data_IF_289977618581
#
_entry.id   IF_289977618581
#
_cell.length_a   1.000
_cell.length_b   1.000
_cell.length_c   1.000
_cell.angle_alpha   90.00
_cell.angle_beta   90.00
_cell.angle_gamma   90.00
#
_symmetry.space_group_name_H-M   'P 1'
#
loop_
_entity.id
_entity.type
_entity.pdbx_description
1 polymer ?
#
# COMPACT_ATOMS: atom_id res chain seq x y z
N UNK A 1 37.54 -69.83 -57.03
CA UNK A 1 37.83 -68.46 -57.77
C UNK A 1 35.97 -68.50 -57.74
N UNK A 2 35.84 -66.87 -57.05
CA UNK A 2 34.17 -66.56 -57.05
C UNK A 2 33.30 -66.94 -56.42
N UNK A 3 32.59 -66.75 -55.34
CA UNK A 3 32.13 -65.74 -54.89
C UNK A 3 30.34 -65.39 -54.62
N UNK A 4 30.11 -65.34 -53.18
CA UNK A 4 28.22 -65.05 -52.94
C UNK A 4 27.98 -65.50 -51.80
N UNK A 5 27.47 -64.45 -51.01
CA UNK A 5 27.09 -63.96 -50.23
C UNK A 5 25.53 -64.40 -49.85
N UNK A 6 25.27 -65.42 -48.38
CA UNK A 6 23.96 -64.86 -47.21
C UNK A 6 23.08 -65.02 -47.69
N UNK A 7 22.08 -65.17 -47.19
CA UNK A 7 21.47 -64.86 -46.06
C UNK A 7 20.03 -65.70 -45.65
N UNK A 8 20.10 -66.61 -44.42
CA UNK A 8 18.40 -66.90 -43.72
C UNK A 8 19.00 -66.72 -42.33
N UNK A 9 18.60 -65.22 -41.75
CA UNK A 9 17.44 -64.60 -40.64
C UNK A 9 17.40 -65.22 -39.57
N UNK A 10 17.67 -64.03 -38.51
CA UNK A 10 16.93 -63.95 -36.95
C UNK A 10 16.22 -62.80 -36.97
N UNK A 11 15.28 -63.10 -36.18
CA UNK A 11 14.20 -62.13 -35.89
C UNK A 11 14.75 -60.83 -34.97
N UNK A 12 14.71 -59.85 -34.30
CA UNK A 12 14.64 -58.92 -33.68
C UNK A 12 13.25 -58.37 -33.42
N UNK A 13 12.47 -58.37 -32.84
CA UNK A 13 11.26 -57.42 -32.56
C UNK A 13 11.76 -56.26 -32.10
N UNK A 14 11.63 -55.31 -32.46
CA UNK A 14 11.75 -53.37 -32.37
C UNK A 14 10.53 -52.86 -31.39
N UNK A 15 10.59 -52.63 -30.18
CA UNK A 15 9.95 -52.14 -29.38
C UNK A 15 9.89 -50.51 -29.41
N UNK A 16 8.73 -50.21 -30.08
CA UNK A 16 8.94 -48.46 -30.32
C UNK A 16 9.02 -47.92 -28.91
N UNK A 17 9.71 -47.18 -28.22
CA UNK A 17 9.09 -46.20 -26.83
C UNK A 17 8.76 -45.32 -27.46
N UNK A 18 7.47 -44.52 -27.49
CA UNK A 18 7.48 -43.34 -28.16
C UNK A 18 7.32 -42.29 -26.53
N UNK A 19 8.51 -41.82 -26.23
CA UNK A 19 8.88 -40.37 -25.29
C UNK A 19 7.38 -39.23 -25.85
N UNK A 20 6.75 -39.18 -25.64
CA UNK A 20 5.87 -38.05 -25.55
C UNK A 20 6.62 -36.93 -24.13
N UNK A 21 7.79 -36.15 -24.86
CA UNK A 21 8.31 -35.08 -24.05
C UNK A 21 6.68 -34.31 -23.83
N UNK A 22 5.51 -34.03 -23.03
CA UNK A 22 4.86 -33.29 -23.18
C UNK A 22 5.50 -32.00 -22.09
N UNK A 23 5.84 -30.93 -23.30
CA UNK A 23 6.21 -29.57 -22.93
C UNK A 23 5.13 -29.47 -21.82
N UNK A 24 4.89 -28.83 -20.91
CA UNK A 24 4.11 -28.14 -20.14
C UNK A 24 3.65 -26.68 -20.59
N UNK A 25 2.99 -26.92 -21.02
CA UNK A 25 2.57 -25.08 -21.40
C UNK A 25 1.91 -24.88 -20.52
N UNK A 26 2.65 -23.69 -19.37
CA UNK A 26 2.47 -23.04 -18.07
C UNK A 26 1.47 -21.76 -18.63
N UNK A 27 -0.06 -22.96 -18.86
CA UNK A 27 -1.15 -21.55 -18.77
C UNK A 27 -0.86 -20.61 -17.82
N UNK A 28 -0.05 -19.42 -17.99
CA UNK A 28 0.01 -18.48 -17.23
C UNK A 28 -1.39 -18.16 -16.60
N UNK A 29 -1.96 -18.63 -15.53
CA UNK A 29 -3.39 -17.63 -14.79
C UNK A 29 -3.38 -16.31 -15.29
N UNK A 30 -4.58 -16.02 -15.92
CA UNK A 30 -4.47 -14.26 -16.01
C UNK A 30 -4.83 -14.09 -14.75
N UNK A 31 -4.08 -13.60 -14.06
CA UNK A 31 -4.02 -12.75 -12.49
C UNK A 31 -5.58 -11.89 -12.46
N UNK A 32 -6.42 -12.25 -11.49
CA UNK A 32 -7.83 -11.55 -11.56
C UNK A 32 -7.62 -10.17 -11.48
N UNK A 33 -8.43 -9.45 -11.89
CA UNK A 33 -8.59 -7.98 -12.32
C UNK A 33 -9.18 -7.32 -10.66
N UNK A 34 -8.01 -6.26 -10.62
CA UNK A 34 -8.30 -6.00 -9.58
C UNK A 34 -9.50 -4.85 -9.05
N UNK A 35 -10.43 -5.20 -8.55
CA UNK A 35 -12.15 -4.29 -8.88
C UNK A 35 -12.02 -4.16 -7.22
N UNK A 36 -11.78 -2.88 -6.90
CA UNK A 36 -11.85 -2.40 -4.73
C UNK A 36 -13.32 -2.32 -5.72
N UNK A 37 -13.95 -2.62 -4.26
CA UNK A 37 -14.95 -2.48 -3.95
C UNK A 37 -15.51 -0.58 -3.49
N UNK A 38 -16.12 0.22 -3.84
CA UNK A 38 -16.30 1.39 -3.30
C UNK A 38 -17.98 1.60 -3.22
N UNK A 39 -18.67 1.59 -2.02
CA UNK A 39 -20.31 1.52 -2.24
C UNK A 39 -20.57 2.75 -1.57
N UNK A 40 -19.64 3.63 -1.30
CA UNK A 40 -19.83 5.22 -0.46
C UNK A 40 -19.92 6.03 -2.24
N UNK A 41 -20.99 5.75 -2.70
CA UNK A 41 -21.16 6.25 -4.08
C UNK A 41 -20.63 8.22 -3.96
N UNK A 42 -19.47 8.86 -5.01
CA UNK A 42 -19.48 9.88 -4.94
C UNK A 42 -18.29 10.17 -3.99
N UNK A 43 -17.66 9.44 -2.93
CA UNK A 43 -16.95 9.68 -1.90
C UNK A 43 -15.39 10.14 -2.65
N UNK A 44 -14.55 10.85 -2.17
CA UNK A 44 -13.47 11.09 -2.72
C UNK A 44 -12.50 10.64 -1.07
N UNK A 45 -11.45 10.39 -1.63
CA UNK A 45 -10.44 10.26 -0.67
C UNK A 45 -8.81 9.82 -1.08
N UNK A 46 -7.97 10.02 -0.10
CA UNK A 46 -6.94 9.25 -0.34
C UNK A 46 -6.34 8.37 -0.86
N UNK A 47 -5.59 7.38 -1.53
CA UNK A 47 -5.73 5.71 -1.28
C UNK A 47 -4.22 6.07 -1.68
N UNK A 48 -3.71 4.85 -1.55
CA UNK A 48 -2.21 4.16 -1.93
C UNK A 48 -2.32 3.37 -3.14
N UNK A 49 -1.05 3.58 -3.58
CA UNK A 49 -0.68 2.15 -4.21
C UNK A 49 0.55 1.76 -4.02
N UNK A 50 0.85 0.03 -4.55
CA UNK A 50 2.58 -0.11 -4.94
C UNK A 50 3.27 0.88 -6.50
N UNK A 51 4.45 0.57 -6.58
CA UNK A 51 4.82 0.81 -7.69
C UNK A 51 6.14 0.47 -7.61
N UNK A 52 6.80 -0.36 -9.00
CA UNK A 52 8.07 -1.40 -8.89
C UNK A 52 8.18 -1.33 -10.81
N UNK A 53 9.32 -0.73 -10.67
CA UNK A 53 10.25 -0.62 -11.78
C UNK A 53 11.27 -1.63 -12.22
N UNK A 54 11.02 -2.63 -12.87
CA UNK A 54 12.05 -3.44 -13.21
C UNK A 54 13.70 -3.26 -14.01
N UNK A 55 13.23 -1.98 -14.79
CA UNK A 55 14.85 -0.27 -14.17
C UNK A 55 15.11 0.22 -13.31
N UNK A 56 15.95 0.36 -12.89
CA UNK A 56 16.04 1.75 -12.05
C UNK A 56 15.83 3.04 -12.41
N UNK A 57 15.11 4.07 -11.55
CA UNK A 57 14.06 4.91 -12.00
C UNK A 57 14.31 6.38 -10.45
N UNK A 58 14.30 7.08 -10.61
CA UNK A 58 14.03 8.10 -9.42
C UNK A 58 12.61 8.57 -8.99
N UNK A 59 12.86 9.28 -7.71
CA UNK A 59 11.09 9.18 -6.97
C UNK A 59 10.77 10.26 -7.81
N UNK A 60 11.06 11.47 -9.33
CA UNK A 60 11.33 12.91 -9.78
C UNK A 60 10.15 11.58 -11.08
N UNK A 61 10.87 10.58 -10.95
CA UNK A 61 9.80 9.87 -12.58
C UNK A 61 8.75 8.91 -12.44
N UNK A 62 8.58 8.53 -10.94
CA UNK A 62 7.65 8.14 -10.19
C UNK A 62 6.68 9.44 -10.10
N UNK A 63 6.66 10.48 -9.29
CA UNK A 63 6.03 10.97 -9.35
C UNK A 63 5.51 11.95 -10.46
N UNK A 64 5.82 11.74 -11.98
CA UNK A 64 5.59 12.93 -12.97
C UNK A 64 4.93 11.25 -14.03
N UNK A 65 4.82 9.99 -13.67
CA UNK A 65 4.74 8.80 -14.44
C UNK A 65 2.77 9.26 -13.37
N UNK A 66 2.80 9.16 -12.67
CA UNK A 66 1.51 9.17 -11.35
C UNK A 66 0.78 10.34 -11.13
N UNK A 67 1.43 11.69 -11.98
CA UNK A 67 1.10 12.99 -11.69
C UNK A 67 0.71 13.48 -10.56
N UNK A 68 1.62 12.91 -9.55
CA UNK A 68 1.61 13.11 -8.07
C UNK A 68 2.19 14.58 -8.17
N UNK A 69 1.16 15.56 -7.50
CA UNK A 69 1.33 17.63 -7.86
C UNK A 69 2.12 17.42 -6.83
N UNK A 70 2.32 17.05 -5.40
CA UNK A 70 3.09 17.79 -4.72
C UNK A 70 3.93 16.21 -4.09
N UNK A 71 5.25 16.99 -4.55
CA UNK A 71 6.06 15.99 -4.26
C UNK A 71 6.34 15.25 -3.04
N UNK A 72 6.59 15.88 -2.15
CA UNK A 72 6.04 15.95 -0.58
C UNK A 72 5.36 14.77 0.02
N UNK A 73 4.04 14.00 -0.83
CA UNK A 73 3.41 13.29 -0.65
C UNK A 73 3.71 12.06 -0.96
N UNK A 74 4.61 11.85 -1.98
CA UNK A 74 5.71 10.78 -2.29
C UNK A 74 6.53 10.44 -1.33
N UNK A 75 7.18 11.77 -0.66
CA UNK A 75 8.20 11.40 0.56
C UNK A 75 7.20 10.81 1.85
N UNK A 76 5.96 11.51 2.13
CA UNK A 76 5.39 11.26 2.95
C UNK A 76 4.79 9.98 2.97
N UNK A 77 4.76 9.08 2.25
CA UNK A 77 4.23 8.07 1.53
C UNK A 77 5.03 7.29 1.44
N UNK A 78 6.44 7.25 1.53
CA UNK A 78 7.61 6.20 2.24
C UNK A 78 8.48 7.04 2.95
N UNK A 79 7.79 7.47 4.41
CA UNK A 79 8.44 7.80 5.06
C UNK A 79 9.84 8.45 4.95
N UNK A 80 10.17 8.82 4.00
CA UNK A 80 11.60 9.68 3.31
C UNK A 80 11.62 10.93 4.41
N UNK A 81 12.85 11.36 4.56
CA UNK A 81 12.93 12.85 5.04
C UNK A 81 12.69 14.08 3.97
N UNK A 82 11.87 14.65 4.45
CA UNK A 82 11.28 15.82 3.98
C UNK A 82 12.27 16.64 2.56
N UNK A 83 13.47 16.13 2.95
CA UNK A 83 14.65 17.40 1.93
C UNK A 83 15.10 15.86 1.48
N UNK A 84 14.86 15.17 0.71
CA UNK A 84 14.91 14.29 -0.05
C UNK A 84 15.09 14.69 -1.57
N UNK A 85 15.99 14.72 -2.26
CA UNK A 85 16.23 15.10 -3.45
C UNK A 85 15.33 14.59 -4.36
N UNK A 86 15.43 14.82 -5.76
CA UNK A 86 13.81 14.39 -6.56
C UNK A 86 14.71 13.48 -6.89
N UNK A 87 16.44 13.61 -7.66
CA UNK A 87 16.57 12.62 -8.03
C UNK A 87 17.20 11.62 -7.40
N UNK A 88 16.22 11.12 -5.75
CA UNK A 88 16.64 10.03 -5.29
C UNK A 88 16.73 8.79 -5.95
N UNK A 89 17.57 7.89 -6.19
CA UNK A 89 17.32 6.21 -6.66
C UNK A 89 16.75 6.21 -6.19
N UNK A 90 15.90 4.55 -7.25
CA UNK A 90 14.96 3.49 -6.93
C UNK A 90 15.45 2.77 -7.33
N UNK A 91 15.75 1.78 -6.73
CA UNK A 91 16.36 0.71 -7.52
C UNK A 91 15.65 -0.26 -8.07
N UNK A 92 16.06 -1.13 -9.07
CA UNK A 92 15.16 -2.10 -9.79
C UNK A 92 14.18 -2.94 -8.89
N UNK A 93 13.03 -2.81 -8.85
CA UNK A 93 11.56 -3.95 -7.89
C UNK A 93 11.93 -3.56 -6.78
N UNK A 94 12.46 -2.00 -6.40
CA UNK A 94 12.30 -1.36 -5.36
C UNK A 94 11.05 -0.82 -5.11
N UNK A 95 9.56 -1.18 -3.77
CA UNK A 95 8.67 -0.78 -3.88
C UNK A 95 8.46 0.82 -3.86
N UNK A 96 8.09 1.35 -4.15
CA UNK A 96 7.31 2.47 -3.73
C UNK A 96 5.94 2.99 -3.61
N UNK A 97 5.25 3.26 -2.41
CA UNK A 97 4.06 3.79 -2.08
C UNK A 97 3.82 4.70 -2.97
N UNK A 98 2.92 5.39 -3.98
CA UNK A 98 2.52 5.75 -4.41
C UNK A 98 0.89 7.29 -4.05
N UNK A 99 1.00 7.68 -3.39
CA UNK A 99 -0.50 8.33 -3.14
C UNK A 99 -1.12 9.04 -4.58
N UNK A 100 -2.13 8.77 -4.40
CA UNK A 100 -3.19 9.36 -5.40
C UNK A 100 -4.79 9.52 -5.08
N UNK A 101 -5.27 10.89 -5.52
CA UNK A 101 -6.87 10.97 -5.47
C UNK A 101 -7.58 9.58 -5.91
N UNK A 102 -8.67 8.99 -5.07
CA UNK A 102 -9.49 7.93 -5.27
C UNK A 102 -10.78 8.75 -5.47
N UNK A 103 -11.86 8.15 -6.29
CA UNK A 103 -13.03 8.55 -6.10
C UNK A 103 -13.90 7.33 -6.45
N UNK A 104 -15.16 7.08 -5.64
CA UNK A 104 -16.18 6.29 -5.73
C UNK A 104 -17.06 6.30 -6.68
N UNK A 105 -17.38 5.53 -7.54
CA UNK A 105 -18.67 5.82 -8.09
C UNK A 105 -19.01 4.09 -9.12
N UNK A 106 -20.37 4.08 -9.16
CA UNK A 106 -20.84 2.48 -9.82
C UNK A 106 -20.34 1.66 -9.03
N UNK A 107 -20.45 1.72 -7.12
CA UNK A 107 -19.74 0.38 -6.40
C UNK A 107 -18.24 -0.02 -6.56
N UNK A 108 -17.64 1.03 -7.55
CA UNK A 108 -16.23 0.58 -7.53
C UNK A 108 -15.45 2.00 -7.17
N UNK A 109 -14.05 2.08 -6.62
CA UNK A 109 -13.10 3.03 -6.44
C UNK A 109 -12.16 2.71 -7.87
N UNK A 110 -12.13 4.25 -8.00
CA UNK A 110 -10.75 4.06 -9.42
C UNK A 110 -10.01 5.71 -9.12
N UNK A 111 -8.86 5.86 -9.43
CA UNK A 111 -7.95 6.98 -9.52
C UNK A 111 -8.77 8.07 -10.14
N UNK A 112 -8.99 9.32 -8.90
CA UNK A 112 -9.44 10.83 -9.54
C UNK A 112 -9.25 11.31 -10.73
N UNK A 113 -9.17 10.48 -12.02
CA UNK A 113 -8.71 11.28 -13.75
C UNK A 113 -7.00 10.98 -13.43
N UNK A 114 -6.78 10.55 -12.30
CA UNK A 114 -5.02 10.70 -12.14
C UNK A 114 -4.41 9.25 -12.22
N UNK A 115 -3.59 8.84 -12.76
CA UNK A 115 -2.96 9.66 -14.06
C UNK A 115 -3.23 9.48 -15.42
N UNK A 116 -2.35 10.23 -15.54
CA UNK A 116 -2.85 10.91 -17.62
C UNK A 116 -1.63 10.20 -18.05
N UNK A 117 -1.62 9.30 -18.91
CA UNK A 117 -0.68 8.73 -19.46
C UNK A 117 -0.79 9.05 -20.99
N UNK A 118 0.06 9.76 -21.62
CA UNK A 118 0.64 10.10 -22.94
C UNK A 118 1.00 9.22 -23.66
N UNK A 119 0.35 8.74 -24.77
CA UNK A 119 0.91 7.44 -25.16
C UNK A 119 2.16 7.80 -26.00
N UNK A 120 2.90 6.93 -26.68
CA UNK A 120 4.30 6.87 -27.58
C UNK A 120 4.29 5.89 -28.73
N UNK A 121 5.00 6.56 -29.29
CA UNK A 121 4.99 5.32 -30.56
C UNK A 121 5.35 4.08 -30.22
N UNK A 122 4.46 2.62 -30.48
CA UNK A 122 4.90 1.57 -30.01
C UNK A 122 3.81 1.30 -28.87
N UNK A 123 3.43 1.85 -28.22
CA UNK A 123 2.78 1.66 -27.32
C UNK A 123 1.40 0.02 -27.60
N UNK A 124 1.07 -0.55 -26.64
CA UNK A 124 -0.61 -1.61 -26.54
C UNK A 124 -0.93 -0.65 -25.08
N UNK A 125 -1.98 -1.22 -24.93
CA UNK A 125 -2.57 -0.81 -23.57
C UNK A 125 -2.30 -1.98 -22.28
N UNK A 126 -1.85 -3.35 -23.20
CA UNK A 126 -1.21 -4.32 -22.67
C UNK A 126 0.19 -3.78 -21.97
N UNK A 127 1.06 -3.18 -22.76
CA UNK A 127 2.70 -3.04 -22.18
C UNK A 127 2.44 -1.68 -21.25
N UNK A 128 1.20 -0.92 -21.71
CA UNK A 128 0.98 0.36 -20.77
C UNK A 128 0.61 -0.29 -19.16
N UNK A 129 -0.69 -1.09 -18.85
CA UNK A 129 -1.08 -1.88 -18.01
C UNK A 129 0.07 -2.87 -17.51
N UNK A 130 0.53 -3.25 -18.36
CA UNK A 130 1.39 -4.47 -17.03
C UNK A 130 3.32 -3.68 -17.40
N UNK A 131 3.93 -3.23 -18.27
CA UNK A 131 5.03 -2.60 -17.85
C UNK A 131 5.38 -1.50 -17.82
N UNK A 132 4.33 -0.63 -18.04
CA UNK A 132 4.87 0.88 -17.74
C UNK A 132 3.90 1.38 -16.25
N UNK A 133 2.62 0.24 -15.86
CA UNK A 133 2.17 0.75 -14.68
C UNK A 133 1.75 -0.62 -13.39
N UNK A 134 3.33 -1.76 -13.95
CA UNK A 134 3.70 -2.32 -13.25
C UNK A 134 2.20 -3.98 -12.82
N UNK A 135 1.38 -3.42 -13.61
CA UNK A 135 0.29 -4.70 -13.58
C UNK A 135 -1.14 -4.34 -12.57
N UNK A 136 -0.58 -3.08 -12.10
CA UNK A 136 -1.65 -2.25 -11.23
C UNK A 136 -3.45 -1.76 -11.82
N UNK A 137 -3.24 -2.17 -12.88
CA UNK A 137 -4.03 -2.42 -13.88
C UNK A 137 -4.46 -3.58 -14.87
N UNK A 138 -5.48 -3.82 -15.52
CA UNK A 138 -5.64 -4.52 -16.63
C UNK A 138 -6.13 -3.59 -17.69
N UNK A 139 -5.34 -4.02 -19.37
CA UNK A 139 -5.69 -2.89 -20.26
C UNK A 139 -7.36 -2.93 -20.70
N UNK A 140 -7.66 -3.45 -20.39
CA UNK A 140 -9.76 -3.69 -20.04
C UNK A 140 -9.77 -2.86 -19.80
N UNK A 141 -9.53 -2.52 -18.68
CA UNK A 141 -9.96 -1.43 -17.42
C UNK A 141 -9.48 -0.01 -18.35
N UNK A 142 -8.28 -0.36 -18.34
CA UNK A 142 -8.05 1.21 -19.51
C UNK A 142 -8.78 1.74 -20.56
N UNK A 143 -8.95 0.18 -21.53
CA UNK A 143 -9.98 0.53 -22.39
C UNK A 143 -11.47 0.86 -22.25
N UNK A 144 -12.06 0.47 -20.89
CA UNK A 144 -13.41 0.85 -20.48
C UNK A 144 -13.43 2.37 -19.98
N UNK A 145 -12.45 2.82 -18.89
CA UNK A 145 -12.54 4.16 -18.96
C UNK A 145 -12.49 4.95 -19.37
N UNK A 146 -11.74 4.96 -20.72
CA UNK A 146 -11.47 6.22 -21.74
C UNK A 146 -12.27 5.72 -23.21
N UNK A 147 -13.08 4.68 -23.02
CA UNK A 147 -14.07 4.10 -23.68
C UNK A 147 -13.30 4.18 -25.61
N UNK A 148 -12.46 3.47 -25.45
CA UNK A 148 -11.47 3.13 -26.21
C UNK A 148 -11.86 1.85 -27.13
N UNK A 149 -12.86 1.84 -28.13
CA UNK A 149 -13.60 1.04 -29.35
C UNK A 149 -12.85 -0.13 -29.60
N UNK A 150 -11.61 0.01 -30.01
CA UNK A 150 -10.75 -0.94 -30.37
C UNK A 150 -9.03 -0.87 -29.34
N UNK A 151 -9.13 -2.25 -28.36
CA UNK A 151 -7.40 -2.13 -27.95
C UNK A 151 -6.36 -2.09 -28.54
N UNK A 152 -6.30 -2.40 -29.63
CA UNK A 152 -5.48 -2.81 -30.87
C UNK A 152 -4.87 -1.65 -31.47
N UNK A 153 -6.24 -0.51 -31.35
CA UNK A 153 -6.11 0.74 -32.17
C UNK A 153 -5.54 2.44 -31.42
N UNK A 154 -4.55 2.34 -30.91
CA UNK A 154 -4.40 3.15 -30.34
C UNK A 154 -3.76 4.30 -30.82
N UNK A 155 -3.89 5.48 -30.54
CA UNK A 155 -2.95 6.88 -31.29
C UNK A 155 -2.26 7.12 -30.78
N UNK A 156 -0.87 7.52 -30.92
CA UNK A 156 0.50 8.18 -30.36
C UNK A 156 0.11 9.54 -30.16
N UNK A 157 0.60 10.36 -28.90
CA UNK A 157 0.33 11.69 -28.56
C UNK A 157 -0.80 12.15 -27.82
N UNK A 158 -2.24 10.99 -28.31
CA UNK A 158 -3.40 10.96 -27.58
C UNK A 158 -3.16 10.61 -25.56
N UNK A 159 -3.80 11.18 -24.99
CA UNK A 159 -3.88 10.92 -23.39
C UNK A 159 -4.80 10.07 -22.71
N UNK A 160 -4.26 8.93 -21.77
CA UNK A 160 -5.33 8.20 -21.29
C UNK A 160 -5.29 8.46 -20.09
N UNK A 161 -6.61 7.91 -19.38
CA UNK A 161 -6.05 8.42 -17.94
C UNK A 161 -5.97 6.22 -17.53
N UNK A 162 -5.73 6.82 -16.42
CA UNK A 162 -4.90 5.26 -15.85
C UNK A 162 -5.86 4.72 -14.65
N UNK A 163 -6.94 4.25 -14.65
CA UNK A 163 -8.05 3.72 -13.66
C UNK A 163 -7.62 2.91 -12.34
N UNK A 164 -6.47 3.45 -11.57
CA UNK A 164 -6.05 2.66 -10.56
C UNK A 164 -7.14 2.68 -9.17
N UNK A 165 -7.17 1.38 -9.21
CA UNK A 165 -7.98 0.64 -8.16
C UNK A 165 -7.70 0.80 -6.89
N UNK A 166 -8.95 1.51 -6.28
CA UNK A 166 -9.26 1.86 -4.62
C UNK A 166 -10.27 1.80 -4.25
N UNK A 167 -10.53 2.44 -2.88
CA UNK A 167 -11.76 2.65 -2.61
C UNK A 167 -11.77 3.62 -0.93
N UNK A 168 -12.37 4.19 -0.81
CA UNK A 168 -12.69 5.21 0.25
C UNK A 168 -13.66 4.88 1.25
N UNK A 169 -14.23 3.57 1.43
CA UNK A 169 -15.08 2.85 2.52
C UNK A 169 -14.70 2.90 4.01
N UNK A 170 -15.12 2.90 4.66
CA UNK A 170 -14.45 2.29 6.43
C UNK A 170 -14.81 0.73 6.27
N UNK A 171 -13.44 0.20 6.78
CA UNK A 171 -13.77 -1.16 6.99
C UNK A 171 -14.32 -1.68 8.44
N UNK A 172 -14.92 -2.60 8.69
CA UNK A 172 -15.14 -2.98 10.25
C UNK A 172 -15.67 -1.78 10.56
N UNK A 173 -16.10 -1.15 10.14
CA UNK A 173 -17.05 -0.06 11.13
C UNK A 173 -15.68 1.62 11.36
N UNK A 174 -14.58 1.22 11.42
CA UNK A 174 -13.32 1.90 10.92
C UNK A 174 -12.97 2.75 9.60
N UNK A 175 -12.29 3.55 9.87
CA UNK A 175 -11.71 4.91 8.54
C UNK A 175 -10.49 4.01 8.90
N UNK A 176 -10.14 3.51 7.36
CA UNK A 176 -8.69 3.02 6.52
C UNK A 176 -8.59 3.91 5.62
N UNK A 177 -6.85 3.89 5.46
CA UNK A 177 -6.55 4.29 3.54
C UNK A 177 -6.29 2.66 3.03
N UNK A 178 -7.37 2.46 1.99
CA UNK A 178 -7.02 1.75 1.16
C UNK A 178 -5.83 1.89 0.07
N UNK A 179 -5.04 0.64 0.05
CA UNK A 179 -3.44 0.57 -0.19
C UNK A 179 -3.94 -0.83 -1.14
N UNK A 180 -3.76 -0.27 -2.15
CA UNK A 180 -3.22 -1.63 -3.38
C UNK A 180 -1.82 -1.74 -3.52
N UNK A 181 -1.52 -3.51 -2.65
CA UNK A 181 -0.72 -4.00 -2.44
C UNK A 181 -0.51 -4.91 -3.38
N UNK A 182 1.13 -5.14 -4.06
CA UNK A 182 1.53 -6.02 -5.11
C UNK A 182 1.85 -7.03 -4.01
N UNK A 183 1.30 -8.16 -3.80
CA UNK A 183 1.55 -9.46 -3.51
C UNK A 183 3.20 -9.92 -3.94
N UNK A 184 3.81 -9.73 -2.66
CA UNK A 184 5.37 -10.39 -2.94
C UNK A 184 5.57 -12.18 -3.30
N UNK A 185 6.64 -12.38 -4.08
CA UNK A 185 6.19 -13.45 -4.08
C UNK A 185 6.76 -14.59 -2.63
N UNK A 186 6.11 -15.73 -2.46
CA UNK A 186 6.02 -16.51 -1.18
C UNK A 186 4.92 -15.68 0.20
N UNK A 187 4.55 -14.86 -0.24
CA UNK A 187 3.79 -14.27 0.71
C UNK A 187 2.48 -14.80 0.83
N UNK A 188 2.03 -14.67 2.38
CA UNK A 188 0.83 -15.22 2.58
C UNK A 188 -0.42 -14.24 3.31
N UNK A 189 -1.45 -14.51 3.47
CA UNK A 189 -2.37 -13.80 4.04
C UNK A 189 -2.03 -13.31 5.10
N UNK A 190 -1.46 -13.96 6.38
CA UNK A 190 -0.86 -14.19 7.63
C UNK A 190 -0.08 -13.31 7.17
N UNK A 191 0.92 -13.28 6.73
CA UNK A 191 2.09 -13.20 6.59
C UNK A 191 1.84 -10.95 6.43
N UNK A 192 0.88 -10.88 5.30
CA UNK A 192 0.63 -9.55 4.57
C UNK A 192 -0.34 -8.82 6.11
N UNK A 193 -1.37 -9.76 6.37
CA UNK A 193 -2.31 -9.27 7.47
C UNK A 193 -1.21 -8.77 9.44
N UNK A 194 -0.40 -9.81 9.32
CA UNK A 194 0.80 -8.93 10.70
C UNK A 194 1.76 -7.74 10.26
N UNK A 195 1.82 -7.62 8.99
CA UNK A 195 2.65 -6.19 8.43
C UNK A 195 1.76 -5.18 8.35
N UNK A 196 0.95 -5.27 8.85
CA UNK A 196 -0.25 -4.44 8.36
C UNK A 196 -0.87 -3.63 9.74
N UNK A 197 -0.87 -4.96 10.30
CA UNK A 197 -1.49 -4.92 11.87
C UNK A 197 -3.24 -4.81 11.73
N UNK A 198 -3.43 -5.95 10.81
CA UNK A 198 -4.96 -6.38 10.28
C UNK A 198 -5.13 -7.78 10.89
N UNK A 199 -6.62 -8.01 10.64
CA UNK A 199 -6.99 -9.56 10.74
C UNK A 199 -6.81 -10.49 9.70
N UNK A 200 -6.68 -11.59 9.58
CA UNK A 200 -6.83 -12.23 8.40
C UNK A 200 -8.14 -12.19 7.56
N UNK A 201 -9.25 -12.23 8.56
CA UNK A 201 -10.48 -12.45 8.51
C UNK A 201 -10.72 -11.05 7.40
N UNK A 202 -10.52 -10.59 8.37
CA UNK A 202 -10.48 -8.47 7.61
C UNK A 202 -9.89 -8.73 5.95
N UNK A 203 -8.84 -8.99 5.61
CA UNK A 203 -7.97 -9.37 4.39
C UNK A 203 -8.70 -10.26 3.62
N UNK A 204 -9.27 -11.43 3.99
CA UNK A 204 -10.17 -12.37 3.20
C UNK A 204 -11.11 -11.87 2.72
N UNK A 205 -11.78 -11.24 3.06
CA UNK A 205 -13.67 -10.69 3.07
C UNK A 205 -13.32 -9.30 2.25
N UNK A 206 -12.30 -8.96 2.26
CA UNK A 206 -12.52 -7.63 1.97
C UNK A 206 -11.62 -7.74 0.63
N UNK A 207 -11.10 -9.12 0.23
CA UNK A 207 -10.41 -9.38 -1.22
C UNK A 207 -11.29 -10.70 -1.60
N UNK A 208 -12.66 -10.86 -1.15
CA UNK A 208 -13.37 -12.08 -2.25
C UNK A 208 -12.42 -13.19 -1.87
N UNK A 209 -11.70 -13.82 -0.72
CA UNK A 209 -10.64 -14.30 -0.73
C UNK A 209 -11.38 -15.79 0.40
N UNK A 210 -12.12 -16.84 -0.63
CA UNK A 210 -12.43 -17.76 0.27
C UNK A 210 -11.60 -18.65 0.88
N UNK A 211 -10.31 -18.99 0.61
CA UNK A 211 -9.13 -19.45 0.85
C UNK A 211 -7.87 -18.80 0.89
N UNK A 212 -6.89 -18.70 2.29
CA UNK A 212 -5.69 -17.97 2.05
C UNK A 212 -5.16 -18.64 1.04
N UNK A 213 -5.22 -20.15 1.03
CA UNK A 213 -4.16 -20.62 -0.14
C UNK A 213 -4.34 -19.98 -1.79
N UNK A 214 -5.18 -19.34 -2.15
CA UNK A 214 -5.87 -18.86 -3.43
C UNK A 214 -4.63 -17.24 -3.90
N UNK A 215 -4.52 -16.88 -2.71
CA UNK A 215 -3.44 -16.08 -2.64
C UNK A 215 -2.41 -16.27 -4.60
N UNK A 216 -2.29 -15.28 -4.97
CA UNK A 216 -1.46 -15.37 -5.90
C UNK A 216 -0.27 -14.78 -5.65
N UNK A 217 0.76 -14.67 -6.44
CA UNK A 217 2.01 -13.64 -5.87
C UNK A 217 1.95 -12.93 -7.47
N UNK A 218 2.42 -11.59 -7.32
CA UNK A 218 1.70 -10.27 -8.23
C UNK A 218 0.34 -10.16 -8.09
N UNK A 219 -0.41 -10.83 -7.95
CA UNK A 219 -2.01 -10.17 -7.26
C UNK A 219 -2.03 -8.54 -6.78
N UNK A 220 -2.72 -8.10 -6.89
CA UNK A 220 -3.13 -6.67 -6.46
C UNK A 220 -4.16 -6.76 -5.13
N UNK A 221 -3.77 -6.61 -3.81
CA UNK A 221 -4.40 -6.65 -2.96
C UNK A 221 -4.87 -5.72 -2.38
N UNK A 222 -6.28 -5.50 -1.87
CA UNK A 222 -6.91 -4.39 -0.92
C UNK A 222 -6.34 -4.14 0.19
N UNK A 223 -5.16 -3.63 0.89
CA UNK A 223 -5.53 -3.51 2.04
C UNK A 223 -5.71 -2.15 2.79
N UNK A 224 -6.41 -2.47 4.02
CA UNK A 224 -7.01 -1.32 4.67
C UNK A 224 -6.11 -1.10 5.32
N UNK A 225 -5.23 0.25 5.07
CA UNK A 225 -4.29 0.55 6.33
C UNK A 225 -5.16 1.26 7.53
N UNK A 226 -4.91 0.64 9.12
CA UNK A 226 -5.39 1.57 10.07
C UNK A 226 -4.83 2.73 10.10
N UNK A 227 -5.37 3.70 10.31
CA UNK A 227 -4.50 5.32 10.54
C UNK A 227 -4.69 5.88 11.80
N UNK A 228 -4.46 6.72 11.85
CA UNK A 228 -4.42 7.70 13.17
C UNK A 228 -5.77 8.15 13.71
N UNK A 229 -6.29 8.22 14.58
CA UNK A 229 -7.16 8.75 15.04
C UNK A 229 -7.22 10.25 15.09
N UNK A 230 -7.72 11.52 14.47
CA UNK A 230 -7.67 12.49 14.44
C UNK A 230 -8.26 13.41 15.34
N UNK A 231 -8.28 14.75 15.57
CA UNK A 231 -9.41 16.07 16.11
C UNK A 231 -9.84 16.92 14.93
N UNK A 232 -9.54 16.34 13.71
CA UNK A 232 -10.07 17.03 12.52
C UNK A 232 -11.63 16.96 12.48
N UNK A 233 -12.53 18.39 12.04
CA UNK A 233 -13.68 18.11 12.39
C UNK A 233 -13.75 17.85 10.71
N UNK A 234 -15.60 17.14 10.49
CA UNK A 234 -16.20 17.02 9.49
C UNK A 234 -16.23 17.96 8.40
N UNK A 235 -16.16 19.37 8.56
CA UNK A 235 -16.51 20.75 7.72
C UNK A 235 -14.94 21.45 7.37
N UNK A 236 -14.27 20.50 7.86
CA UNK A 236 -12.73 20.86 7.00
C UNK A 236 -12.61 20.34 5.56
N UNK A 237 -11.80 21.11 5.33
CA UNK A 237 -11.46 20.67 3.52
C UNK A 237 -10.53 19.88 3.32
N UNK A 238 -9.85 19.24 3.87
CA UNK A 238 -8.85 18.42 4.58
C UNK A 238 -9.64 16.87 5.48
N UNK A 239 -10.96 16.97 5.62
CA UNK A 239 -11.61 15.67 6.42
C UNK A 239 -12.20 14.61 5.19
N UNK A 240 -11.88 13.50 5.05
CA UNK A 240 -11.04 12.85 6.10
C UNK A 240 -9.79 12.99 5.78
N UNK A 241 -8.92 13.10 6.97
CA UNK A 241 -7.27 13.84 7.10
C UNK A 241 -7.06 11.89 7.38
N UNK A 242 -6.31 10.77 6.36
CA UNK A 242 -6.48 9.53 6.66
C UNK A 242 -5.01 9.73 6.98
N UNK A 243 -4.02 9.22 7.53
CA UNK A 243 -2.81 9.03 7.65
C UNK A 243 -2.15 7.80 8.36
N UNK A 244 -1.96 6.78 7.67
CA UNK A 244 -1.23 5.26 8.07
C UNK A 244 0.11 5.65 8.89
N UNK A 245 0.21 4.36 9.66
CA UNK A 245 1.30 4.34 10.33
C UNK A 245 2.64 4.23 9.59
N UNK A 246 3.47 4.62 10.01
CA UNK A 246 5.02 5.26 9.56
C UNK A 246 4.96 6.36 8.04
N UNK A 247 3.82 6.94 7.84
CA UNK A 247 3.55 7.75 6.83
C UNK A 247 3.66 9.37 7.43
N UNK A 248 3.73 10.61 6.73
CA UNK A 248 3.02 11.42 6.98
C UNK A 248 2.63 12.11 6.03
N UNK A 249 2.01 13.26 5.39
CA UNK A 249 1.29 14.36 4.84
C UNK A 249 1.49 15.66 5.43
N UNK A 250 1.75 16.37 4.45
CA UNK A 250 1.28 18.04 4.32
C UNK A 250 -0.21 18.63 4.57
N UNK A 251 -0.77 19.61 4.95
CA UNK A 251 -1.83 19.23 4.73
C UNK A 251 -2.11 21.24 5.15
N UNK A 252 -3.24 21.87 4.66
CA UNK A 252 -3.03 23.26 4.68
C UNK A 252 -2.78 24.21 4.07
N UNK A 253 -2.06 24.29 2.58
CA UNK A 253 -1.47 24.56 1.99
C UNK A 253 0.08 24.33 1.95
N UNK A 254 0.42 23.25 3.09
CA UNK A 254 1.35 23.41 3.06
C UNK A 254 2.31 23.98 4.52
N UNK A 255 1.39 24.25 5.41
CA UNK A 255 1.46 24.96 6.54
C UNK A 255 1.45 23.17 8.50
N UNK A 256 0.77 22.56 7.63
CA UNK A 256 1.10 21.53 8.57
C UNK A 256 1.20 20.43 8.36
N UNK A 257 2.29 19.93 9.05
CA UNK A 257 2.93 18.30 8.46
C UNK A 257 1.73 17.32 10.02
N UNK A 258 1.46 16.09 9.10
CA UNK A 258 0.74 15.07 10.51
C UNK A 258 1.02 14.07 9.94
N UNK A 259 2.02 13.03 11.15
CA UNK A 259 2.40 11.99 10.81
C UNK A 259 1.78 11.35 11.73
N UNK A 260 1.66 9.37 11.40
CA UNK A 260 1.15 8.94 11.86
C UNK A 260 2.18 7.91 12.86
N UNK A 261 2.83 7.59 13.84
CA UNK A 261 3.49 6.81 14.52
C UNK A 261 3.08 5.60 15.12
N UNK A 262 2.71 4.79 15.39
CA UNK A 262 1.94 3.43 15.46
C UNK A 262 2.63 2.43 16.26
N UNK A 263 3.67 3.32 17.21
CA UNK A 263 4.87 2.47 17.65
C UNK A 263 4.61 2.59 19.47
N UNK A 264 3.31 3.56 19.66
CA UNK A 264 3.46 3.84 21.06
C UNK A 264 1.72 3.45 21.35
N UNK A 265 1.10 3.72 22.44
CA UNK A 265 -0.17 2.84 23.24
C UNK A 265 -1.27 3.87 22.07
N UNK A 266 -1.15 4.87 21.84
CA UNK A 266 -2.01 5.92 21.96
C UNK A 266 -1.50 6.22 19.90
N UNK A 267 -2.64 5.57 19.34
CA UNK A 267 -2.57 6.19 17.82
C UNK A 267 -3.43 7.00 17.29
N UNK A 268 -2.98 8.43 17.99
CA UNK A 268 -3.55 9.72 17.71
C UNK A 268 -2.63 10.30 16.52
N UNK A 269 -3.28 10.71 15.83
CA UNK A 269 -2.37 11.51 14.90
C UNK A 269 -1.82 12.80 15.38
N UNK A 270 -0.34 12.80 15.11
CA UNK A 270 0.31 13.82 15.57
C UNK A 270 1.03 15.00 14.42
N UNK A 271 0.71 16.43 14.55
CA UNK A 271 0.56 17.25 13.69
C UNK A 271 1.40 18.53 14.27
N UNK A 272 2.02 18.82 13.47
CA UNK A 272 3.50 20.19 14.08
C UNK A 272 3.04 21.05 12.37
N UNK A 273 3.56 22.29 13.27
CA UNK A 273 4.17 23.07 11.83
C UNK A 273 5.00 22.80 11.23
N UNK A 274 4.51 22.85 9.74
CA UNK A 274 5.44 22.06 8.71
C UNK A 274 7.02 23.14 8.31
N UNK A 275 7.04 24.19 8.93
CA UNK A 275 8.51 25.23 8.70
C UNK A 275 8.12 25.75 7.13
N UNK A 276 7.46 25.03 5.99
CA UNK A 276 7.37 25.43 4.69
C UNK A 276 6.95 26.64 4.05
N UNK A 277 7.90 26.96 2.72
CA UNK A 277 6.52 28.28 2.26
C UNK A 277 5.19 27.94 1.98
N UNK A 278 4.35 28.32 2.51
CA UNK A 278 3.13 27.59 1.81
C UNK A 278 2.81 27.88 0.28
N UNK A 279 2.30 26.62 -0.40
CA UNK A 279 1.98 26.68 -2.09
C UNK A 279 0.50 27.63 -1.82
N UNK A 280 0.67 27.94 -3.46
CA UNK A 280 -1.04 28.65 -3.83
C UNK A 280 -0.79 29.74 -3.01
N UNK A 281 -2.07 30.47 -3.58
CA UNK A 281 -2.21 32.42 -2.91
C UNK A 281 -2.02 32.46 -1.33
N UNK A 282 -1.14 31.63 -0.78
CA UNK A 282 -0.54 31.85 0.84
C UNK A 282 0.45 32.71 0.97
N UNK A 283 0.60 33.38 1.14
CA UNK A 283 1.75 34.39 1.18
C UNK A 283 2.92 34.05 2.79
N UNK A 284 2.04 33.55 4.10
CA UNK A 284 2.43 33.36 4.89
C UNK A 284 1.65 32.42 5.81
N UNK A 285 2.09 31.25 6.26
CA UNK A 285 1.32 30.44 7.13
C UNK A 285 0.12 31.07 8.34
N UNK A 286 -0.80 30.82 8.32
CA UNK A 286 -1.72 31.19 9.30
C UNK A 286 -1.39 30.95 11.36
N UNK A 287 -1.21 31.67 11.89
CA UNK A 287 -1.11 31.15 13.77
C UNK A 287 -1.65 29.65 13.58
N UNK A 288 -0.71 29.10 14.58
CA UNK A 288 -0.85 27.42 14.68
C UNK A 288 -0.81 27.54 16.06
N UNK A 289 -1.64 28.25 16.82
CA UNK A 289 -1.61 28.43 18.29
C UNK A 289 -2.79 28.09 19.15
N UNK A 290 -3.36 26.86 19.78
CA UNK A 290 -4.30 26.79 20.53
C UNK A 290 -4.98 27.65 21.35
N UNK A 291 -3.93 27.60 22.58
CA UNK A 291 -3.87 28.92 23.85
C UNK A 291 -2.97 29.54 24.41
N UNK A 292 -2.82 30.91 24.29
CA UNK A 292 -1.58 31.56 24.85
C UNK A 292 -0.20 31.50 23.79
N UNK A 293 0.36 30.55 24.93
CA UNK A 293 2.13 30.54 23.99
C UNK A 293 2.45 29.19 23.52
N UNK A 294 0.78 28.31 23.72
CA UNK A 294 0.45 26.85 23.07
C UNK A 294 0.49 26.64 22.07
N UNK A 295 1.35 26.15 21.04
CA UNK A 295 2.15 26.41 19.23
C UNK A 295 1.41 24.66 18.91
N UNK A 296 0.57 23.96 17.88
CA UNK A 296 0.54 23.01 17.30
C UNK A 296 1.63 22.02 18.03
N UNK A 297 0.87 20.90 18.44
CA UNK A 297 1.97 19.51 18.63
C UNK A 297 2.87 19.69 20.24
N UNK A 298 2.42 21.01 20.65
CA UNK A 298 2.95 21.24 22.30
C UNK A 298 2.08 20.52 23.62
N UNK A 299 2.08 20.23 24.05
CA UNK A 299 2.06 19.30 25.39
C UNK A 299 2.11 19.99 26.59
N UNK A 300 0.80 20.31 27.32
CA UNK A 300 1.18 21.38 28.29
C UNK A 300 0.51 20.91 29.78
N UNK A 301 -0.30 19.32 29.42
CA UNK A 301 -0.41 18.83 31.09
C UNK A 301 -0.09 17.93 30.71
N UNK A 302 0.44 16.60 31.51
CA UNK A 302 0.52 15.49 31.95
C UNK A 302 0.15 15.01 33.22
N UNK A 303 -1.05 14.70 33.39
CA UNK A 303 -1.21 13.60 34.18
C UNK A 303 -0.24 12.11 33.92
N UNK A 304 -0.69 11.25 35.27
CA UNK A 304 -0.27 10.07 35.36
C UNK A 304 -0.65 9.75 34.01
N UNK A 305 -1.89 9.67 33.66
CA UNK A 305 -2.72 8.53 32.61
C UNK A 305 -3.09 9.88 31.47
N UNK A 306 -2.92 10.49 31.58
CA UNK A 306 -3.64 12.05 31.08
C UNK A 306 -2.78 12.81 30.33
N UNK A 307 -3.02 13.65 29.14
CA UNK A 307 -1.90 14.70 28.74
C UNK A 307 -2.74 15.13 27.60
N UNK A 308 -2.48 17.02 27.75
CA UNK A 308 -3.25 17.47 26.52
C UNK A 308 -2.09 18.12 25.75
N UNK A 309 -2.41 17.97 24.30
CA UNK A 309 -2.29 18.06 23.55
C UNK A 309 -3.19 19.48 22.47
N UNK A 310 -2.06 20.18 22.15
CA UNK A 310 -2.31 21.08 20.65
C UNK A 310 -2.55 20.42 19.53
N UNK A 311 -4.16 19.88 19.31
CA UNK A 311 -4.40 19.37 17.91
C UNK A 311 -4.72 19.90 17.01
N UNK A 312 -4.73 19.50 15.75
CA UNK A 312 -4.81 20.03 14.66
C UNK A 312 -6.50 20.02 14.15
N UNK A 313 -7.24 20.86 13.74
CA UNK A 313 -8.40 20.52 13.80
C UNK A 313 -9.43 20.76 12.22
N UNK A 314 -8.40 20.99 11.37
CA UNK A 314 -8.50 21.17 9.98
C UNK A 314 -8.37 22.75 9.51
N UNK A 315 -8.62 23.14 8.29
CA UNK A 315 -8.69 24.14 7.44
C UNK A 315 -9.88 24.38 6.67
N UNK A 316 -9.80 25.67 6.52
CA UNK A 316 -11.26 26.36 5.88
C UNK A 316 -10.75 26.89 4.45
N UNK A 317 -11.98 27.27 3.62
CA UNK A 317 -11.59 28.10 2.23
C UNK A 317 -11.04 29.82 2.30
N UNK A 318 -11.84 29.86 3.96
CA UNK A 318 -10.65 31.05 4.34
C UNK A 318 -9.63 30.94 4.79
N UNK A 319 -8.59 30.12 4.83
CA UNK A 319 -7.59 30.34 5.00
C UNK A 319 -7.17 30.84 6.36
N UNK A 320 -8.47 30.01 7.19
CA UNK A 320 -8.03 29.61 8.36
C UNK A 320 -7.34 28.08 8.71
N UNK A 321 -6.59 28.01 9.89
CA UNK A 321 -6.44 27.06 10.21
C UNK A 321 -6.84 26.80 11.62
N UNK A 322 -7.64 25.75 11.90
CA UNK A 322 -7.97 25.60 13.31
C UNK A 322 -7.56 24.50 14.03
N UNK A 323 -7.32 24.74 15.47
CA UNK A 323 -6.18 23.63 16.47
C UNK A 323 -7.23 23.85 17.99
N UNK A 324 -7.24 22.78 18.67
CA UNK A 324 -7.86 22.29 20.02
C UNK A 324 -7.16 22.08 20.83
N UNK A 325 -7.00 22.41 22.19
CA UNK A 325 -5.93 21.33 23.47
C UNK A 325 -7.16 20.19 23.83
N UNK A 326 -6.95 19.01 22.75
CA UNK A 326 -7.50 18.08 22.95
C UNK A 326 -6.51 17.20 23.90
N UNK A 327 -7.48 16.75 24.61
CA UNK A 327 -7.51 15.82 26.01
C UNK A 327 -6.70 13.80 25.54
N UNK A 328 -5.64 13.66 25.66
CA UNK A 328 -5.01 12.17 25.25
C UNK A 328 -4.96 11.70 26.24
N UNK A 329 -5.83 10.25 26.55
CA UNK A 329 -5.41 9.23 27.41
C UNK A 329 -4.59 8.34 26.98
N UNK A 330 -3.13 8.46 27.94
CA UNK A 330 -1.64 7.47 27.73
C UNK A 330 -1.98 6.38 28.59
N UNK A 331 -3.22 5.43 29.25
CA UNK A 331 -3.17 4.56 29.86
C UNK A 331 -4.01 3.80 28.74
N UNK A 332 -3.39 2.52 28.83
CA UNK A 332 -4.01 1.31 28.40
C UNK A 332 -6.08 1.04 29.17
N UNK A 333 -6.71 1.20 28.11
CA UNK A 333 -8.14 1.15 28.62
C UNK A 333 -8.25 -0.40 28.44
N UNK A 334 -8.22 -0.90 29.56
CA UNK A 334 -8.42 -2.01 30.01
C UNK A 334 -9.84 -2.76 28.83
N UNK A 335 -9.64 -4.05 28.15
CA UNK A 335 -10.39 -4.56 27.44
C UNK A 335 -11.50 -4.87 27.91
N UNK A 336 -12.73 -4.02 27.88
CA UNK A 336 -14.31 -4.31 28.02
C UNK A 336 -14.82 -5.60 27.68
N UNK A 337 -14.34 -6.77 29.28
CA UNK A 337 -14.50 -7.98 29.06
C UNK A 337 -16.31 -8.08 28.80
N UNK A 338 -16.42 -8.84 27.37
CA UNK A 338 -17.76 -9.23 26.80
C UNK A 338 -17.50 -10.58 27.57
N UNK A 339 -18.64 -10.49 29.24
CA UNK A 339 -18.72 -11.88 29.77
C UNK A 339 -19.12 -13.20 29.10
N UNK A 340 -17.96 -13.87 29.11
CA UNK A 340 -18.09 -15.35 28.43
C UNK A 340 -17.57 -16.16 29.63
N UNK A 341 -18.41 -17.14 30.19
CA UNK A 341 -17.97 -17.80 31.34
C UNK A 341 -17.39 -19.28 31.02
N UNK A 342 -15.87 -19.88 30.83
CA UNK A 342 -15.47 -20.81 30.46
C UNK A 342 -13.84 -21.29 31.32
N UNK A 343 -14.46 -22.07 32.26
CA UNK A 343 -13.17 -22.34 32.47
C UNK A 343 -11.26 -22.66 32.17
N UNK A 344 -10.71 -22.28 33.11
CA UNK A 344 -9.28 -21.60 33.12
C UNK A 344 -8.21 -22.39 32.48
N UNK A 345 -7.43 -21.83 31.57
CA UNK A 345 -6.09 -22.37 31.94
C UNK A 345 -5.14 -21.79 31.44
N UNK A 346 -4.09 -21.14 32.51
CA UNK A 346 -3.08 -20.41 32.54
C UNK A 346 -2.45 -20.52 31.66
N UNK A 347 -2.08 -19.92 30.52
CA UNK A 347 -0.59 -20.25 29.69
C UNK A 347 0.35 -18.40 29.86
N UNK A 348 1.18 -19.24 30.66
CA UNK A 348 2.23 -18.30 30.72
C UNK A 348 3.16 -17.94 29.49
N UNK A 349 3.00 -16.67 29.20
CA UNK A 349 3.72 -16.61 27.92
C UNK A 349 5.18 -15.46 28.40
N UNK A 350 5.99 -16.57 28.61
CA UNK A 350 7.64 -16.03 29.09
C UNK A 350 8.13 -17.45 28.13
N UNK A 351 8.73 -16.74 27.52
CA UNK A 351 10.58 -17.38 26.80
C UNK A 351 9.58 -18.45 25.42
N UNK A 352 9.55 -17.38 24.47
CA UNK A 352 9.99 -18.26 23.61
C UNK A 352 11.11 -17.49 22.19
N UNK A 353 11.29 -16.13 23.16
CA UNK A 353 12.57 -15.48 22.30
C UNK A 353 13.61 -15.27 22.35
N UNK A 354 13.99 -16.63 23.93
CA UNK A 354 15.41 -16.85 24.46
C UNK A 354 15.93 -18.08 24.36
N UNK A 355 15.09 -19.24 23.70
CA UNK A 355 15.57 -20.61 23.39
C UNK A 355 15.59 -20.37 21.69
N UNK A 356 15.42 -19.60 21.01
CA UNK A 356 15.53 -19.71 19.63
C UNK A 356 16.82 -18.40 19.61
N UNK A 357 17.40 -17.74 20.32
CA UNK A 357 18.74 -17.54 20.64
C UNK A 357 20.17 -18.69 20.73
N UNK A 358 19.32 -19.18 21.71
CA UNK A 358 20.56 -20.04 22.21
C UNK A 358 20.55 -21.53 21.41
N UNK A 359 19.59 -22.01 20.55
CA UNK A 359 19.16 -23.01 19.19
C UNK A 359 20.39 -22.52 18.62
N UNK A 360 20.12 -21.44 18.00
CA UNK A 360 21.34 -20.92 16.83
C UNK A 360 22.48 -20.62 17.08
N UNK A 361 23.09 -20.30 18.82
CA UNK A 361 24.32 -20.44 19.35
C UNK A 361 24.90 -21.83 18.97
N UNK A 362 24.00 -22.58 19.75
CA UNK A 362 24.83 -24.23 19.43
C UNK A 362 25.12 -24.55 18.61
N UNK A 363 24.10 -24.26 17.52
CA UNK A 363 24.02 -24.90 15.82
C UNK A 363 25.58 -24.00 15.03
N UNK A 364 26.02 -22.83 15.73
CA UNK A 364 27.37 -22.01 15.32
C UNK A 364 28.50 -23.01 15.72
N UNK A 365 28.26 -23.31 17.11
CA UNK A 365 29.42 -23.76 17.87
C UNK A 365 29.66 -25.55 17.17
N UNK A 366 28.45 -26.23 16.74
CA UNK A 366 28.64 -27.56 16.21
C UNK A 366 29.37 -27.29 14.68
N UNK A 367 28.89 -25.97 14.38
CA UNK A 367 29.61 -25.97 12.83
C UNK A 367 31.06 -25.94 12.73
N UNK A 368 31.39 -24.97 13.87
CA UNK A 368 32.72 -24.81 14.13
C UNK A 368 33.28 -25.84 14.45
N UNK A 369 33.37 -26.81 15.18
CA UNK A 369 33.89 -27.94 15.65
C UNK A 369 34.14 -29.04 14.58
N UNK A 370 33.27 -29.09 13.83
CA UNK A 370 33.67 -29.82 12.38
C UNK A 370 34.45 -28.87 10.80
N UNK A 371 34.73 -27.99 11.38
CA UNK A 371 35.63 -27.25 10.48
C UNK A 371 36.94 -26.67 11.06
N UNK A 372 37.44 -27.42 12.55
CA UNK A 372 38.77 -27.88 12.76
C UNK A 372 39.25 -28.99 13.12
#
# INVERSE_FOLDING_TARGET
MSGGNKMVTVWLITVAVVLVASVGITVTEAQPEANFKCLTENATCRSLTDYTSTNSTTLKEIATLFGVKHFLDLLGANNLPSNTNNSYKVNPNQVIKVPFPCKCSNRTGTSNHVPRYKIVPGDTLDAIARVRFAGLVKYQQIQTANKIPDANNITAGATIWIPLPCSCDPVDGTSVMHYAHIVPMGSSIQSIAQQYAISQQTLLSLNDLDDPKNLLAGQLLDVPLPVCNSSIKSDSLDFPLLVPNATYFYTAHECVKCKCDSTGDNKNLQCEASNLKPINNWSVCPSLKCSGSVLLGNTTSTDSCSRRVCDYTGYTSSRNISTTLATQNTCAVAPSGSGDSGSGASRSMLNGWVLNKLLILIHFLILFVYLL
#
